data_IF_338497204982
#
_entry.id   IF_338497204982
#
_cell.length_a   1.000
_cell.length_b   1.000
_cell.length_c   1.000
_cell.angle_alpha   90.00
_cell.angle_beta   90.00
_cell.angle_gamma   90.00
#
_symmetry.space_group_name_H-M   'P 1'
#
loop_
_entity.id
_entity.type
_entity.pdbx_description
1 polymer ?
#
# COMPACT_ATOMS: atom_id res chain seq x y z
N UNK A 1 6.72 -1.12 52.67
CA UNK A 1 5.32 -1.68 51.38
C UNK A 1 5.70 -1.26 50.22
N UNK A 2 6.30 -1.65 49.21
CA UNK A 2 6.06 -0.40 47.88
C UNK A 2 5.49 -0.97 46.76
N UNK A 3 4.51 -0.32 46.43
CA UNK A 3 3.61 -0.97 45.61
C UNK A 3 3.84 -0.35 43.88
N UNK A 4 4.10 -1.80 43.17
CA UNK A 4 4.97 -2.06 41.93
C UNK A 4 3.43 -1.85 41.35
N UNK A 5 3.12 -1.39 40.31
CA UNK A 5 2.47 -1.25 39.12
C UNK A 5 2.79 -2.67 38.15
N UNK A 6 2.06 -3.43 37.85
CA UNK A 6 2.75 -4.55 36.45
C UNK A 6 2.37 -3.50 35.50
N UNK A 7 3.08 -3.74 34.04
CA UNK A 7 3.56 -2.98 33.31
C UNK A 7 2.20 -3.09 31.91
N UNK A 8 1.91 -1.47 31.28
CA UNK A 8 1.39 -1.74 30.50
C UNK A 8 2.31 -1.40 29.06
N UNK A 9 2.98 -2.35 28.60
CA UNK A 9 3.37 -1.69 26.99
C UNK A 9 2.53 -2.53 25.77
N UNK A 10 1.73 -2.02 25.28
CA UNK A 10 1.30 -2.92 24.09
C UNK A 10 1.84 -2.08 22.98
N UNK A 11 1.97 -3.05 22.13
CA UNK A 11 2.65 -3.90 20.40
C UNK A 11 4.12 -3.84 20.70
N UNK A 12 4.12 -5.49 20.82
CA UNK A 12 5.41 -5.98 19.76
C UNK A 12 5.24 -5.97 18.72
N UNK A 13 6.11 -5.44 17.63
CA UNK A 13 5.47 -4.82 16.45
C UNK A 13 6.08 -6.17 15.42
N UNK A 14 5.39 -6.81 14.57
CA UNK A 14 5.33 -7.26 13.49
C UNK A 14 7.26 -7.35 13.10
N UNK A 15 7.79 -8.34 13.71
CA UNK A 15 9.09 -8.41 12.83
C UNK A 15 8.89 -9.35 11.76
N UNK A 16 8.93 -8.67 10.68
CA UNK A 16 9.58 -9.20 9.37
C UNK A 16 10.65 -8.93 9.17
N UNK A 17 11.66 -9.49 8.84
CA UNK A 17 13.12 -9.88 8.41
C UNK A 17 13.15 -8.84 7.19
N UNK A 18 13.60 -7.64 7.25
CA UNK A 18 14.11 -6.83 6.23
C UNK A 18 14.77 -7.67 5.12
N UNK A 19 14.42 -8.06 3.79
CA UNK A 19 14.80 -9.10 3.04
C UNK A 19 16.01 -8.44 2.43
N UNK A 20 17.12 -8.44 1.95
CA UNK A 20 18.37 -7.21 1.73
C UNK A 20 18.43 -7.45 -0.05
N UNK A 21 17.52 -6.60 -0.65
CA UNK A 21 17.55 -6.80 -1.75
C UNK A 21 18.38 -5.78 -2.99
N UNK A 22 19.28 -6.91 -3.23
CA UNK A 22 20.06 -6.64 -3.99
C UNK A 22 19.88 -5.66 -5.36
N UNK A 23 20.74 -4.37 -5.26
CA UNK A 23 20.77 -4.11 -6.30
C UNK A 23 20.03 -3.80 -7.50
N UNK A 24 19.41 -2.59 -8.21
CA UNK A 24 19.17 -1.83 -9.57
C UNK A 24 18.08 -1.22 -9.72
N UNK A 25 18.46 -0.27 -10.80
CA UNK A 25 17.49 0.86 -11.29
C UNK A 25 16.90 1.87 -10.51
N UNK A 26 17.74 3.19 -10.12
CA UNK A 26 17.92 4.25 -9.50
C UNK A 26 17.13 5.24 -10.31
N UNK A 27 16.54 5.21 -11.67
CA UNK A 27 16.38 6.31 -12.32
C UNK A 27 14.82 5.90 -12.64
N UNK A 28 14.17 5.20 -12.63
CA UNK A 28 12.46 5.25 -13.11
C UNK A 28 11.81 5.43 -11.42
N UNK A 29 12.09 4.39 -10.39
CA UNK A 29 12.06 4.87 -9.22
C UNK A 29 11.12 5.76 -8.56
N UNK A 30 11.75 7.18 -8.91
CA UNK A 30 11.30 7.98 -8.01
C UNK A 30 10.01 8.90 -9.02
N UNK A 31 9.54 8.49 -9.74
CA UNK A 31 8.14 8.95 -10.53
C UNK A 31 6.92 7.71 -9.46
N UNK A 32 7.31 6.69 -9.55
CA UNK A 32 6.58 5.34 -8.97
C UNK A 32 6.36 5.86 -7.69
N UNK A 33 7.34 6.02 -7.00
CA UNK A 33 7.55 6.78 -5.60
C UNK A 33 6.91 7.49 -4.79
N UNK A 34 6.73 8.60 -5.74
CA UNK A 34 5.76 9.43 -5.14
C UNK A 34 4.58 9.19 -5.59
N UNK A 35 4.35 8.33 -6.36
CA UNK A 35 2.47 7.69 -7.19
C UNK A 35 2.40 6.85 -5.62
N UNK A 36 3.13 5.98 -5.21
CA UNK A 36 3.10 5.49 -3.85
C UNK A 36 2.42 5.76 -2.75
N UNK A 37 3.31 6.74 -2.35
CA UNK A 37 3.24 7.65 -1.15
C UNK A 37 2.13 8.24 -1.21
N UNK A 38 1.78 8.81 -2.30
CA UNK A 38 0.48 9.73 -2.37
C UNK A 38 -0.68 8.74 -2.17
N UNK A 39 -0.65 7.77 -3.19
CA UNK A 39 -2.35 6.85 -3.48
C UNK A 39 -2.26 5.60 -2.74
N UNK A 40 -1.06 4.83 -1.78
CA UNK A 40 -1.08 3.92 -0.58
C UNK A 40 -2.07 4.49 0.08
N UNK A 41 -2.10 5.41 0.88
CA UNK A 41 -3.11 5.38 2.28
C UNK A 41 -4.62 5.82 1.76
N UNK A 42 -4.79 6.26 0.37
CA UNK A 42 -5.83 6.22 0.07
C UNK A 42 -6.70 5.37 -0.78
N UNK A 43 -6.13 4.60 -1.49
CA UNK A 43 -6.20 3.26 -1.54
C UNK A 43 -6.61 2.10 -0.59
N UNK A 44 -5.80 2.08 0.54
CA UNK A 44 -6.16 1.48 1.59
C UNK A 44 -7.44 1.75 2.55
N UNK A 45 -8.00 3.18 2.27
CA UNK A 45 -9.07 3.67 3.34
C UNK A 45 -10.52 3.55 2.25
N UNK A 46 -10.14 3.36 1.10
CA UNK A 46 -11.02 3.15 -0.10
C UNK A 46 -11.61 1.90 0.08
N UNK A 47 -10.73 0.83 0.22
CA UNK A 47 -10.70 -0.78 0.00
C UNK A 47 -11.43 -1.31 1.52
N UNK A 48 -10.78 -0.40 2.30
CA UNK A 48 -11.34 -1.04 3.81
C UNK A 48 -12.60 -0.47 3.78
N UNK A 49 -13.36 0.26 3.86
CA UNK A 49 -14.99 0.23 3.26
C UNK A 49 -15.63 -0.63 2.68
N UNK A 50 -14.78 -1.08 1.43
CA UNK A 50 -15.15 -2.47 0.89
C UNK A 50 -15.29 -3.06 1.06
N UNK A 51 -14.56 -3.56 1.71
CA UNK A 51 -13.70 -5.40 2.31
C UNK A 51 -13.49 -5.21 3.19
N UNK A 52 -13.39 -4.65 4.15
CA UNK A 52 -12.86 -4.49 5.71
C UNK A 52 -11.50 -4.19 5.86
N UNK A 53 -10.94 -4.23 6.67
CA UNK A 53 -9.81 -3.39 7.12
C UNK A 53 -8.17 -4.59 6.78
N UNK A 54 -8.68 -5.96 7.20
CA UNK A 54 -7.79 -7.49 6.78
C UNK A 54 -7.60 -7.41 5.47
N UNK A 55 -8.84 -7.60 4.56
CA UNK A 55 -8.51 -7.76 3.28
C UNK A 55 -7.85 -6.32 2.38
N UNK A 56 -8.34 -5.00 3.18
CA UNK A 56 -8.04 -3.82 2.22
C UNK A 56 -6.19 -4.20 2.16
N UNK A 57 -5.51 -4.55 3.33
CA UNK A 57 -4.21 -4.76 3.35
C UNK A 57 -3.55 -5.34 2.51
N UNK A 58 -3.60 -6.86 1.99
CA UNK A 58 -3.55 -7.35 0.87
C UNK A 58 -3.79 -6.63 -0.09
N UNK A 59 -5.08 -6.62 -0.55
CA UNK A 59 -5.83 -5.74 -2.08
C UNK A 59 -4.79 -4.52 -2.70
N UNK A 60 -4.43 -3.97 -1.37
CA UNK A 60 -3.76 -2.18 -1.14
C UNK A 60 -2.46 -2.22 -2.05
N UNK A 61 -1.84 -3.77 -1.51
CA UNK A 61 0.21 -4.17 -2.10
C UNK A 61 -0.42 -4.20 -3.22
N UNK A 62 -1.50 -5.28 -3.86
CA UNK A 62 -1.40 -5.99 -5.23
C UNK A 62 -2.04 -4.77 -6.04
N UNK A 63 -2.74 -3.91 -5.72
CA UNK A 63 -3.32 -2.72 -6.68
C UNK A 63 -2.14 -1.73 -6.39
N UNK A 64 -1.11 -1.44 -6.14
CA UNK A 64 0.38 -0.46 -6.13
C UNK A 64 1.13 -1.29 -6.89
N UNK A 65 0.95 -2.79 -6.74
CA UNK A 65 1.95 -3.60 -8.33
C UNK A 65 1.27 -3.70 -9.16
N UNK A 66 -0.02 -3.60 -9.68
CA UNK A 66 -0.77 -3.38 -10.69
C UNK A 66 -0.50 -1.59 -11.21
N UNK A 67 -0.42 -0.74 -10.74
CA UNK A 67 -0.03 0.39 -10.85
C UNK A 67 1.71 0.18 -11.46
N UNK A 68 2.08 0.15 -10.91
CA UNK A 68 3.40 0.08 -10.99
C UNK A 68 3.40 -0.79 -12.43
N UNK A 69 3.15 -1.94 -12.96
CA UNK A 69 3.43 -2.32 -14.21
C UNK A 69 2.23 -1.96 -15.11
N UNK A 70 1.39 -1.06 -15.15
CA UNK A 70 0.83 0.04 -15.71
C UNK A 70 0.88 1.44 -16.32
N UNK A 71 1.67 1.60 -15.54
CA UNK A 71 2.36 2.92 -15.15
C UNK A 71 2.81 3.68 -16.39
N UNK A 72 3.77 2.73 -17.21
CA UNK A 72 4.28 2.72 -18.44
C UNK A 72 3.57 2.61 -19.89
N UNK A 73 2.21 2.42 -19.42
CA UNK A 73 1.40 2.28 -20.50
C UNK A 73 0.25 3.12 -20.43
N UNK A 74 0.15 3.71 -19.16
CA UNK A 74 -0.85 4.86 -18.98
C UNK A 74 -0.92 6.29 -20.06
N UNK A 75 -1.95 6.20 -20.95
CA UNK A 75 -2.22 7.13 -21.26
C UNK A 75 -2.84 8.50 -21.65
N UNK A 76 -2.95 8.95 -20.52
CA UNK A 76 -3.81 9.86 -19.95
C UNK A 76 -4.79 10.44 -20.45
N UNK A 77 -5.58 9.18 -20.84
CA UNK A 77 -7.15 9.36 -21.22
C UNK A 77 -8.08 10.12 -19.99
N UNK A 78 -7.14 9.49 -18.91
CA UNK A 78 -8.30 9.93 -17.51
C UNK A 78 -7.33 10.71 -16.33
N UNK A 79 -7.88 10.97 -15.25
CA UNK A 79 -6.74 11.33 -14.33
C UNK A 79 -6.30 10.24 -13.81
N UNK A 80 -4.88 10.70 -13.42
CA UNK A 80 -4.20 9.07 -12.81
C UNK A 80 -5.05 8.89 -11.36
N UNK A 81 -5.61 9.24 -10.70
CA UNK A 81 -6.69 8.99 -9.56
C UNK A 81 -7.50 8.04 -10.02
N UNK A 82 -8.37 8.45 -11.21
CA UNK A 82 -9.63 8.02 -11.53
C UNK A 82 -9.10 6.47 -11.98
N UNK A 83 -7.53 6.23 -12.71
CA UNK A 83 -7.38 5.00 -13.42
C UNK A 83 -6.69 4.13 -12.34
N UNK A 84 -6.25 4.54 -10.96
CA UNK A 84 -5.84 3.83 -9.67
C UNK A 84 -7.05 3.12 -9.14
N UNK A 85 -8.24 4.23 -9.15
CA UNK A 85 -9.29 3.66 -8.00
C UNK A 85 -10.30 2.95 -8.84
N UNK A 86 -10.04 2.67 -10.14
CA UNK A 86 -10.64 1.76 -11.19
C UNK A 86 -9.88 0.43 -11.10
N UNK A 87 -8.84 0.42 -11.06
CA UNK A 87 -7.76 -0.91 -10.84
C UNK A 87 -8.03 -1.00 -9.20
N UNK A 88 -8.11 -0.05 -8.18
CA UNK A 88 -8.36 -0.59 -6.68
C UNK A 88 -9.99 -1.18 -7.25
N UNK A 89 -11.22 -0.59 -7.36
CA UNK A 89 -12.25 -1.48 -7.10
C UNK A 89 -12.49 -2.92 -8.56
N UNK A 90 -11.88 -2.76 -9.14
CA UNK A 90 -11.71 -4.01 -9.97
C UNK A 90 -10.51 -5.41 -8.50
N UNK A 91 -10.20 -5.06 -8.09
CA UNK A 91 -9.21 -5.89 -7.20
C UNK A 91 -10.20 -6.35 -5.92
N UNK A 92 -11.65 -5.49 -5.83
CA UNK A 92 -12.02 -5.48 -4.54
C UNK A 92 -13.53 -6.48 -5.13
N UNK A 93 -13.48 -6.73 -6.55
CA UNK A 93 -14.54 -7.42 -7.13
C UNK A 93 -14.02 -8.97 -7.36
N UNK A 94 -12.85 -9.03 -7.61
CA UNK A 94 -12.10 -10.04 -7.80
C UNK A 94 -12.03 -11.16 -6.63
#
# INVERSE_FOLDING_TARGET
>A
MIYIKPCIDVKAQHNQPQRPTSMATTSATLGFQAIHDRFRSRVFGYLTRLVGEAEAEDLTQAVMLKVSEGLPYFRGDSSLSTWIFRIATNAAMD
#
